data_IF_384757799898
#
_entry.id   IF_384757799898
#
_cell.length_a   1.000
_cell.length_b   1.000
_cell.length_c   1.000
_cell.angle_alpha   90.00
_cell.angle_beta   90.00
_cell.angle_gamma   90.00
#
_symmetry.space_group_name_H-M   'P 1'
#
loop_
_entity.id
_entity.type
_entity.pdbx_description
1 polymer ?
#
# COMPACT_ATOMS: atom_id res chain seq x y z
N UNK A 1 17.66 21.46 15.97
CA UNK A 1 16.93 22.57 15.91
C UNK A 1 15.46 21.67 15.40
N UNK A 2 14.87 21.15 16.49
CA UNK A 2 13.75 20.50 16.41
C UNK A 2 12.59 21.13 15.42
N UNK A 3 11.59 20.64 14.74
CA UNK A 3 10.18 20.83 14.32
C UNK A 3 9.20 21.90 15.51
N UNK A 4 9.63 21.92 16.56
CA UNK A 4 8.73 22.00 17.84
C UNK A 4 8.33 23.98 17.95
N UNK A 5 9.54 24.59 17.12
CA UNK A 5 8.98 26.13 17.24
C UNK A 5 8.23 26.52 16.16
N UNK A 6 8.42 25.37 14.97
CA UNK A 6 7.37 25.85 13.52
C UNK A 6 5.97 25.37 14.14
N UNK A 7 5.77 24.57 14.92
CA UNK A 7 4.56 23.47 15.18
C UNK A 7 3.84 24.71 16.10
N UNK A 8 4.63 25.16 17.05
CA UNK A 8 3.57 26.35 17.59
C UNK A 8 3.57 27.35 17.15
N UNK A 9 4.32 28.31 16.06
CA UNK A 9 4.02 29.21 15.67
C UNK A 9 2.84 28.54 14.24
N UNK A 10 2.69 27.60 13.75
CA UNK A 10 1.21 27.11 13.19
C UNK A 10 0.09 27.16 13.68
N UNK A 11 0.30 26.67 15.08
CA UNK A 11 -0.44 26.92 15.85
C UNK A 11 -1.04 27.89 16.15
N UNK A 12 -0.22 29.14 16.75
CA UNK A 12 -0.73 30.44 17.00
C UNK A 12 -1.74 31.05 15.99
N UNK A 13 -1.34 30.88 14.20
CA UNK A 13 -1.66 31.46 13.68
C UNK A 13 -3.16 30.99 13.48
N UNK A 14 -3.44 29.69 13.84
CA UNK A 14 -4.45 29.09 14.13
C UNK A 14 -4.97 27.82 13.18
N UNK A 15 -3.75 27.75 12.62
CA UNK A 15 -3.42 26.25 12.00
C UNK A 15 -3.51 24.95 12.78
N UNK A 16 -4.73 23.92 11.68
CA UNK A 16 -4.73 22.38 12.61
C UNK A 16 -3.32 21.83 12.02
N UNK A 17 -3.06 20.71 12.80
CA UNK A 17 -1.61 20.29 12.70
C UNK A 17 -1.75 18.81 12.62
N UNK A 18 -1.62 18.42 11.42
CA UNK A 18 -1.39 16.62 11.14
C UNK A 18 0.22 15.99 10.79
N UNK A 19 0.11 15.15 12.08
CA UNK A 19 1.11 14.38 12.39
C UNK A 19 1.39 13.06 11.87
N UNK A 20 2.09 12.59 11.14
CA UNK A 20 2.22 11.03 10.85
C UNK A 20 3.21 10.46 11.45
N UNK A 21 4.03 11.35 12.13
CA UNK A 21 5.37 10.37 12.60
C UNK A 21 5.21 9.59 13.96
N UNK A 22 6.28 8.94 14.39
CA UNK A 22 5.86 8.16 15.57
C UNK A 22 6.03 8.80 16.76
N UNK A 23 6.22 9.91 16.88
CA UNK A 23 6.39 11.10 17.53
C UNK A 23 4.98 11.90 17.88
N UNK A 24 4.44 12.02 19.19
CA UNK A 24 3.04 11.95 19.02
C UNK A 24 2.84 13.93 19.37
N UNK A 25 1.92 14.48 18.91
CA UNK A 25 1.84 15.95 19.32
C UNK A 25 0.83 15.88 20.84
N UNK A 26 0.61 15.05 20.84
CA UNK A 26 -0.70 14.84 22.27
C UNK A 26 0.18 14.43 23.61
N UNK A 27 1.48 14.06 23.20
CA UNK A 27 1.69 13.62 24.26
C UNK A 27 3.28 14.80 24.81
N UNK A 28 3.17 15.85 24.29
CA UNK A 28 3.38 17.02 24.14
C UNK A 28 2.69 18.45 25.15
N UNK A 29 2.74 18.33 26.43
CA UNK A 29 1.72 18.77 27.27
C UNK A 29 1.41 20.31 26.43
N UNK A 30 2.89 21.45 26.48
CA UNK A 30 2.73 22.68 26.26
C UNK A 30 2.03 22.63 24.28
N UNK A 31 2.13 21.85 23.62
CA UNK A 31 1.42 22.00 22.53
C UNK A 31 -0.41 21.79 22.85
N UNK A 32 -0.81 20.34 23.29
CA UNK A 32 -1.64 20.58 23.95
C UNK A 32 -2.65 21.80 24.32
N UNK A 33 -1.46 22.61 25.38
CA UNK A 33 -2.39 23.58 25.98
C UNK A 33 -2.85 24.82 24.60
N UNK A 34 -1.30 25.08 24.02
CA UNK A 34 -1.29 25.90 23.00
C UNK A 34 -2.41 25.69 21.71
N UNK A 35 -2.62 24.42 21.20
CA UNK A 35 -4.10 24.01 20.60
C UNK A 35 -5.49 24.22 21.28
N UNK A 36 -5.48 24.03 22.49
CA UNK A 36 -6.66 24.19 22.94
C UNK A 36 -7.01 25.89 23.61
N UNK A 37 -6.10 26.22 23.40
CA UNK A 37 -6.50 27.93 23.47
C UNK A 37 -6.70 28.61 22.18
N UNK A 38 -5.95 28.03 21.52
CA UNK A 38 -6.08 28.47 19.78
C UNK A 38 -7.15 28.21 19.13
N UNK A 39 -7.97 26.90 19.56
CA UNK A 39 -8.84 26.22 19.14
C UNK A 39 -8.48 25.94 18.10
N UNK A 40 -7.76 24.84 17.33
CA UNK A 40 -6.78 23.85 16.79
C UNK A 40 -6.98 22.56 16.93
N UNK A 41 -6.73 21.98 15.85
CA UNK A 41 -7.06 20.57 15.95
C UNK A 41 -5.40 20.00 16.39
N UNK A 42 -4.90 18.98 16.87
CA UNK A 42 -4.06 17.99 16.55
C UNK A 42 -4.20 16.49 16.19
N UNK A 43 -3.77 16.40 15.18
CA UNK A 43 -4.17 15.05 14.30
C UNK A 43 -2.63 14.18 14.44
N UNK A 44 -2.97 12.91 15.21
CA UNK A 44 -1.75 12.30 15.67
C UNK A 44 -2.12 10.78 14.44
N UNK A 45 -2.20 10.49 13.55
CA UNK A 45 -2.05 9.60 12.58
C UNK A 45 -2.14 8.25 13.19
N UNK A 46 -0.85 8.11 13.95
CA UNK A 46 0.01 6.89 14.70
C UNK A 46 -0.54 6.73 15.72
N UNK A 47 -1.34 7.39 16.01
CA UNK A 47 -1.89 7.46 17.52
C UNK A 47 -2.68 5.97 17.99
N UNK A 48 -2.00 5.34 19.09
CA UNK A 48 -2.62 3.93 19.07
C UNK A 48 -4.15 3.60 19.33
N UNK A 49 -5.07 3.65 18.18
CA UNK A 49 -6.74 3.19 18.81
C UNK A 49 -6.81 2.35 20.01
N UNK A 50 -7.87 2.57 20.98
CA UNK A 50 -7.96 2.09 22.17
C UNK A 50 -8.04 0.74 21.42
N UNK A 51 -8.10 -0.42 22.40
CA UNK A 51 -7.53 -1.79 22.10
C UNK A 51 -9.22 -2.39 21.88
N UNK A 52 -10.40 -1.92 22.43
CA UNK A 52 -11.71 -2.47 22.40
C UNK A 52 -12.09 -1.39 21.28
N UNK A 53 -11.26 -0.75 20.19
CA UNK A 53 -11.76 -0.09 19.13
C UNK A 53 -10.95 -0.92 17.67
N UNK A 54 -10.04 -2.04 18.42
CA UNK A 54 -9.55 -2.93 17.25
C UNK A 54 -10.62 -4.37 17.10
N UNK A 55 -10.22 -4.49 15.83
CA UNK A 55 -10.77 -5.57 15.46
C UNK A 55 -10.36 -6.72 15.27
N UNK A 56 -10.48 -7.90 15.87
CA UNK A 56 -10.36 -8.99 15.07
C UNK A 56 -10.68 -9.63 13.91
N UNK A 57 -9.83 -10.55 13.60
CA UNK A 57 -10.15 -11.30 12.03
C UNK A 57 -10.83 -12.41 12.10
N UNK A 58 -12.03 -12.38 11.53
CA UNK A 58 -13.35 -13.01 11.25
C UNK A 58 -13.66 -14.15 10.32
N UNK A 59 -12.76 -13.93 9.29
CA UNK A 59 -13.13 -14.18 8.07
C UNK A 59 -14.57 -13.49 6.95
N UNK A 60 -15.00 -12.84 7.78
CA UNK A 60 -16.28 -12.01 7.39
C UNK A 60 -15.73 -11.10 5.99
N UNK A 61 -14.63 -11.36 5.67
CA UNK A 61 -14.15 -10.50 4.41
C UNK A 61 -14.34 -11.35 2.96
N UNK A 62 -14.66 -12.63 3.04
CA UNK A 62 -15.11 -13.62 2.19
C UNK A 62 -16.42 -13.05 1.50
N UNK A 63 -17.22 -12.60 2.35
CA UNK A 63 -18.53 -11.63 1.80
C UNK A 63 -18.34 -10.74 1.25
N UNK A 64 -17.54 -9.60 1.06
CA UNK A 64 -16.83 -9.14 -0.38
C UNK A 64 -16.84 -9.79 -1.28
N UNK A 65 -18.03 -9.77 -2.15
CA UNK A 65 -17.52 -10.24 -3.64
C UNK A 65 -16.60 -9.48 -4.90
N UNK A 66 -16.36 -8.32 -4.17
CA UNK A 66 -15.50 -7.24 -5.52
C UNK A 66 -14.13 -8.08 -5.65
N UNK A 67 -13.40 -7.67 -6.61
CA UNK A 67 -12.53 -8.10 -7.04
C UNK A 67 -11.05 -7.35 -6.07
N UNK A 68 -10.43 -8.08 -5.06
CA UNK A 68 -9.07 -7.66 -4.32
C UNK A 68 -8.19 -7.96 -4.59
N UNK A 69 -7.51 -6.87 -5.52
CA UNK A 69 -5.69 -6.86 -5.96
C UNK A 69 -4.64 -6.06 -5.05
N UNK A 70 -3.78 -6.76 -4.45
CA UNK A 70 -3.03 -6.05 -3.53
C UNK A 70 -1.68 -5.69 -4.65
N UNK A 71 -1.43 -4.15 -4.42
CA UNK A 71 -0.15 -3.98 -5.01
C UNK A 71 1.07 -4.23 -3.78
N UNK A 72 2.03 -5.40 -3.75
CA UNK A 72 2.77 -5.71 -3.31
C UNK A 72 4.26 -4.97 -3.99
N UNK A 73 5.24 -5.52 -3.13
CA UNK A 73 6.62 -4.81 -3.62
C UNK A 73 7.63 -5.27 -3.18
N UNK A 74 8.98 -5.30 -4.08
CA UNK A 74 10.20 -5.71 -4.06
C UNK A 74 10.94 -5.38 -2.25
N UNK A 75 10.62 -4.04 -2.82
CA UNK A 75 11.05 -3.06 -1.37
C UNK A 75 10.49 -2.09 -1.09
N UNK A 76 10.93 -1.09 -0.43
CA UNK A 76 10.33 0.58 0.31
C UNK A 76 10.20 1.28 -0.65
N UNK A 77 9.58 2.73 -1.04
CA UNK A 77 9.56 3.35 -1.97
C UNK A 77 10.30 3.10 -3.13
N UNK A 78 9.38 1.98 -3.57
CA UNK A 78 9.59 1.40 -5.11
C UNK A 78 8.03 1.89 -5.91
N UNK A 79 7.62 2.81 -5.93
CA UNK A 79 6.57 2.90 -6.52
C UNK A 79 4.84 2.31 -6.53
N UNK A 80 4.85 1.32 -5.77
CA UNK A 80 3.42 0.46 -5.35
C UNK A 80 2.35 1.70 -5.24
N UNK A 81 2.45 2.69 -4.52
CA UNK A 81 1.21 3.24 -4.37
C UNK A 81 0.67 4.40 -6.10
N UNK A 82 1.98 4.61 -6.01
CA UNK A 82 2.22 5.47 -7.71
C UNK A 82 1.24 4.44 -8.24
N UNK A 83 1.90 3.67 -8.51
CA UNK A 83 1.34 2.39 -9.52
C UNK A 83 -0.30 1.93 -9.39
N UNK A 84 -1.00 1.57 -7.88
CA UNK A 84 -1.94 1.90 -7.75
C UNK A 84 -3.03 3.07 -7.71
N UNK A 85 -2.38 4.45 -7.95
CA UNK A 85 -2.85 5.05 -8.52
C UNK A 85 -3.25 5.41 -10.23
N UNK A 86 -2.21 4.77 -10.73
CA UNK A 86 -2.59 5.04 -12.09
C UNK A 86 -3.23 3.52 -12.61
N UNK A 87 -3.06 2.65 -11.70
CA UNK A 87 -4.34 1.60 -11.98
C UNK A 87 -5.46 1.90 -11.63
N UNK A 88 -5.63 2.89 -10.34
CA UNK A 88 -7.53 2.82 -9.78
C UNK A 88 -7.50 4.06 -11.06
N UNK A 89 -6.90 5.16 -11.59
CA UNK A 89 -7.66 6.01 -12.81
C UNK A 89 -7.95 5.70 -13.90
N UNK A 90 -6.89 4.34 -14.68
CA UNK A 90 -7.22 3.69 -15.64
C UNK A 90 -8.19 2.71 -15.70
N UNK A 91 -8.41 2.27 -14.79
CA UNK A 91 -9.67 1.00 -14.36
C UNK A 91 -10.90 2.17 -14.34
N UNK A 92 -10.58 3.29 -13.63
CA UNK A 92 -11.80 4.50 -13.43
C UNK A 92 -12.70 4.68 -15.15
N UNK A 93 -11.32 4.66 -15.79
CA UNK A 93 -11.10 5.81 -17.23
C UNK A 93 -12.06 4.13 -18.29
N UNK A 94 -12.37 2.96 -17.85
CA UNK A 94 -12.91 1.79 -18.16
C UNK A 94 -14.09 1.68 -18.06
N UNK A 95 -14.43 2.75 -17.08
CA UNK A 95 -15.84 2.52 -16.59
C UNK A 95 -16.05 1.46 -15.22
N UNK A 96 -14.98 1.18 -14.63
CA UNK A 96 -14.34 0.08 -12.97
C UNK A 96 -14.97 0.86 -12.05
N UNK A 97 -16.14 0.87 -11.76
CA UNK A 97 -15.86 1.27 -9.90
C UNK A 97 -14.89 0.46 -9.65
N UNK A 98 -13.85 1.58 -9.04
CA UNK A 98 -12.90 0.77 -8.17
C UNK A 98 -12.33 1.76 -7.34
N UNK A 99 -12.10 1.04 -5.92
CA UNK A 99 -11.82 2.32 -4.87
C UNK A 99 -10.20 1.25 -4.15
N UNK A 100 -9.78 2.19 -3.15
CA UNK A 100 -8.34 1.76 -2.74
C UNK A 100 -8.52 1.84 -1.24
N UNK A 101 -8.13 0.74 -0.82
CA UNK A 101 -7.50 1.01 0.30
C UNK A 101 -6.02 1.16 0.99
N UNK A 102 -6.15 2.33 1.74
CA UNK A 102 -4.71 2.99 2.05
C UNK A 102 -4.45 1.78 3.27
N UNK A 103 -2.88 1.75 3.81
CA UNK A 103 -2.64 0.90 4.81
C UNK A 103 -1.27 1.79 5.52
N UNK A 104 -0.87 2.93 4.74
CA UNK A 104 -0.14 4.11 5.09
C UNK A 104 -0.93 5.66 5.75
N UNK A 105 0.17 6.58 6.39
CA UNK A 105 -0.29 8.07 6.34
C UNK A 105 -0.44 8.28 5.48
N UNK A 106 0.37 8.30 4.06
CA UNK A 106 0.56 9.16 3.33
C UNK A 106 -1.11 9.06 2.86
N UNK A 107 -1.94 7.85 2.16
CA UNK A 107 -2.63 7.13 1.35
C UNK A 107 -4.19 7.97 2.63
N UNK A 108 -3.70 8.08 3.30
CA UNK A 108 -4.78 8.63 4.52
C UNK A 108 -4.69 10.41 4.58
N UNK A 109 -3.65 10.96 4.21
CA UNK A 109 -3.28 12.63 3.84
C UNK A 109 -3.49 12.94 2.37
N UNK A 110 -3.93 11.81 1.55
CA UNK A 110 -4.02 12.21 0.23
C UNK A 110 -5.56 11.47 -0.44
N UNK A 111 -6.80 11.59 1.37
CA UNK A 111 -7.89 11.77 1.56
C UNK A 111 -8.64 10.41 0.81
N UNK A 112 -7.88 8.93 0.76
CA UNK A 112 -8.58 8.01 0.38
C UNK A 112 -9.14 7.61 1.52
N UNK A 113 -10.62 7.14 1.29
CA UNK A 113 -11.32 7.22 2.20
C UNK A 113 -11.59 5.95 3.18
N UNK A 114 -11.02 4.52 2.71
CA UNK A 114 -10.77 3.45 3.31
C UNK A 114 -9.72 2.88 3.57
N UNK A 115 -9.63 2.67 4.72
CA UNK A 115 -8.21 2.09 4.83
C UNK A 115 -7.60 1.99 6.42
N UNK A 116 -6.71 1.66 6.88
CA UNK A 116 -6.17 2.06 8.16
C UNK A 116 -4.13 2.35 8.16
N UNK A 117 -3.84 2.49 9.51
CA UNK A 117 -2.16 2.58 9.65
C UNK A 117 -1.75 1.35 9.68
N UNK A 118 -1.25 0.44 9.04
CA UNK A 118 -0.55 -0.85 8.94
C UNK A 118 0.34 -0.78 10.20
N UNK A 119 1.61 0.44 9.51
CA UNK A 119 2.94 0.37 11.13
C UNK A 119 2.52 0.58 12.51
N UNK A 120 1.55 1.40 12.76
CA UNK A 120 0.30 2.17 14.27
C UNK A 120 -0.32 0.75 14.35
N UNK A 121 -0.26 -0.01 13.57
CA UNK A 121 -1.59 -1.11 14.21
C UNK A 121 -0.71 -2.32 15.14
N UNK A 122 -1.06 -2.80 16.61
CA UNK A 122 -0.67 -3.86 17.07
C UNK A 122 -0.45 -5.04 16.02
N UNK A 123 0.64 -5.76 15.82
CA UNK A 123 0.44 -6.96 14.93
C UNK A 123 -0.89 -7.83 14.90
N UNK A 124 -1.44 -7.86 16.29
CA UNK A 124 -2.29 -8.77 16.59
C UNK A 124 -3.95 -8.58 16.13
N UNK A 125 -4.20 -7.44 15.31
CA UNK A 125 -4.93 -6.53 15.00
C UNK A 125 -4.73 -6.36 13.78
N UNK A 126 -3.53 -6.33 13.30
CA UNK A 126 -3.53 -6.16 11.64
C UNK A 126 -4.73 -7.08 10.70
N UNK A 127 -4.93 -7.94 10.77
CA UNK A 127 -5.56 -8.78 9.64
C UNK A 127 -7.05 -8.62 9.71
N UNK A 128 -7.43 -8.09 11.45
CA UNK A 128 -9.02 -7.69 11.47
C UNK A 128 -9.25 -6.11 11.04
N UNK A 129 -8.32 -5.59 11.15
CA UNK A 129 -8.03 -4.27 10.71
C UNK A 129 -8.31 -4.05 9.34
N UNK A 130 -7.29 -4.50 8.59
CA UNK A 130 -7.82 -4.99 6.95
C UNK A 130 -8.79 -5.72 7.05
N UNK A 131 -9.00 -6.56 7.33
CA UNK A 131 -10.94 -7.01 6.77
C UNK A 131 -11.95 -6.15 7.13
N UNK A 132 -11.87 -5.25 8.27
CA UNK A 132 -12.78 -4.36 8.77
C UNK A 132 -12.68 -2.91 7.71
N UNK A 133 -10.87 -2.87 6.93
CA UNK A 133 -11.28 -1.73 6.34
C UNK A 133 -12.05 -2.16 4.47
N UNK A 134 -11.64 -3.54 4.11
CA UNK A 134 -12.24 -3.99 3.52
C UNK A 134 -13.78 -4.12 3.10
N UNK A 135 -14.65 -4.67 4.41
CA UNK A 135 -15.73 -4.41 4.51
C UNK A 135 -16.32 -3.25 4.44
N UNK A 136 -15.65 -2.25 4.74
CA UNK A 136 -16.64 -0.67 5.36
C UNK A 136 -16.35 -0.65 3.82
N UNK A 137 -14.99 -0.44 2.97
CA UNK A 137 -15.07 -0.16 1.42
C UNK A 137 -16.29 -0.80 0.99
N UNK A 138 -16.56 -2.33 0.98
CA UNK A 138 -17.35 -2.65 0.07
C UNK A 138 -18.73 -2.66 0.54
N UNK A 139 -19.24 -2.15 1.91
CA UNK A 139 -20.81 -1.82 2.48
C UNK A 139 -21.11 -0.36 1.66
N UNK A 140 -20.10 0.78 1.85
CA UNK A 140 -20.08 1.65 1.57
C UNK A 140 -20.49 2.38 -0.10
N UNK A 141 -19.13 1.78 -0.33
CA UNK A 141 -18.63 2.24 -1.95
C UNK A 141 -19.37 1.23 -2.58
N UNK A 142 -19.56 -0.13 -2.64
CA UNK A 142 -19.49 -1.59 -3.65
C UNK A 142 -18.83 -1.14 -4.91
N UNK A 143 -17.41 -1.34 -4.35
CA UNK A 143 -16.68 -1.06 -6.20
C UNK A 143 -16.71 -3.19 -6.52
N UNK A 144 -16.10 -2.95 -7.96
CA UNK A 144 -15.90 -4.20 -8.17
C UNK A 144 -14.51 -4.45 -8.35
N UNK A 145 -14.07 -3.65 -8.34
CA UNK A 145 -12.12 -3.81 -8.10
C UNK A 145 -11.98 -2.90 -6.74
N UNK A 146 -10.98 -3.67 -5.90
CA UNK A 146 -10.59 -3.13 -4.94
C UNK A 146 -9.29 -3.20 -4.66
N UNK A 147 -8.21 -2.09 -4.83
CA UNK A 147 -7.13 -1.92 -4.62
C UNK A 147 -6.62 -2.07 -3.26
N UNK A 148 -5.31 -2.52 -2.90
CA UNK A 148 -4.97 -2.99 -1.47
C UNK A 148 -3.25 -2.43 -1.26
N UNK A 149 -3.70 -0.82 -1.11
CA UNK A 149 -1.82 -0.84 -0.86
C UNK A 149 -1.07 -1.40 -0.45
N UNK A 150 -0.08 -2.20 -0.59
CA UNK A 150 1.26 -2.99 -0.24
C UNK A 150 2.15 -2.21 0.47
N UNK A 151 2.56 -2.30 1.88
CA UNK A 151 3.60 -1.80 2.85
C UNK A 151 4.78 -2.55 2.25
N UNK A 152 5.99 -1.97 2.73
CA UNK A 152 7.28 -2.26 2.57
C UNK A 152 7.56 -3.53 1.59
N UNK A 153 8.07 -4.76 2.03
CA UNK A 153 8.29 -6.33 0.66
C UNK A 153 7.90 -6.97 1.83
N UNK A 154 7.91 -8.40 1.51
CA UNK A 154 7.98 -9.36 2.17
C UNK A 154 9.19 -9.74 2.94
N UNK A 155 10.60 -9.96 2.35
CA UNK A 155 11.80 -10.07 3.05
C UNK A 155 12.15 -9.12 2.96
N UNK A 156 11.94 -7.73 3.38
CA UNK A 156 12.47 -6.40 3.72
C UNK A 156 12.91 -6.46 5.22
N UNK A 157 14.09 -6.87 5.56
CA UNK A 157 14.62 -6.93 6.69
C UNK A 157 14.22 -6.17 8.01
N UNK A 158 14.05 -5.15 7.66
CA UNK A 158 13.65 -4.01 8.68
C UNK A 158 12.07 -3.67 9.08
N UNK A 159 10.99 -4.63 8.66
CA UNK A 159 9.58 -4.31 8.45
C UNK A 159 9.45 -5.36 7.62
N UNK A 160 9.37 -6.67 7.19
CA UNK A 160 8.50 -7.56 6.66
C UNK A 160 7.28 -7.58 6.79
N UNK A 161 7.08 -6.97 5.29
CA UNK A 161 5.13 -6.83 4.93
C UNK A 161 4.59 -7.29 3.67
N UNK A 162 3.27 -7.47 3.97
CA UNK A 162 2.56 -8.22 3.22
C UNK A 162 2.15 -9.61 3.37
N UNK A 163 2.59 -10.70 3.99
CA UNK A 163 2.06 -11.67 4.27
C UNK A 163 0.93 -11.48 4.91
N UNK A 164 0.12 -10.75 5.73
CA UNK A 164 -0.78 -10.16 6.01
C UNK A 164 -1.66 -10.12 5.50
N UNK A 165 -1.40 -9.31 4.02
CA UNK A 165 -2.67 -9.00 2.87
C UNK A 165 -2.45 -10.29 2.14
N UNK A 166 -2.01 -11.22 1.98
CA UNK A 166 -2.10 -12.32 1.06
C UNK A 166 -2.48 -13.12 1.96
N UNK A 167 -2.44 -13.37 3.33
CA UNK A 167 -3.66 -14.31 4.14
C UNK A 167 -5.03 -13.72 4.14
N UNK A 168 -5.08 -12.80 5.09
CA UNK A 168 -6.26 -11.99 5.63
C UNK A 168 -6.90 -11.30 4.64
N UNK A 169 -7.27 -11.10 3.65
CA UNK A 169 -7.58 -10.08 2.51
C UNK A 169 -8.42 -10.97 1.46
N UNK A 170 -8.52 -12.05 1.28
CA UNK A 170 -9.18 -13.31 0.26
C UNK A 170 -8.69 -12.36 -1.26
N UNK A 171 -7.57 -12.29 -1.07
CA UNK A 171 -6.62 -11.63 -2.52
C UNK A 171 -7.03 -13.00 -3.85
N UNK A 172 -7.47 -11.79 -4.87
CA UNK A 172 -7.53 -12.37 -5.93
C UNK A 172 -6.47 -12.28 -7.03
N UNK A 173 -5.38 -11.68 -6.71
CA UNK A 173 -4.35 -11.35 -7.14
C UNK A 173 -3.02 -10.36 -6.87
N UNK A 174 -2.14 -10.14 -6.80
CA UNK A 174 -1.28 -9.30 -6.72
C UNK A 174 -0.88 -8.57 -7.55
N UNK A 175 -0.42 -7.68 -8.12
CA UNK A 175 0.30 -6.44 -8.78
C UNK A 175 1.75 -6.60 -8.23
N UNK A 176 3.14 -6.67 -8.40
CA UNK A 176 4.09 -6.64 -7.92
C UNK A 176 5.05 -5.37 -8.70
N UNK A 177 5.33 -4.28 -7.74
CA UNK A 177 6.09 -3.37 -8.20
C UNK A 177 7.69 -4.16 -7.86
N UNK A 178 8.36 -3.41 -8.82
CA UNK A 178 9.53 -3.81 -8.84
C UNK A 178 10.87 -2.75 -9.61
N UNK A 179 11.88 -2.53 -8.43
CA UNK A 179 12.61 -1.44 -8.99
C UNK A 179 13.81 -1.83 -9.29
N UNK A 180 14.33 -2.34 -10.78
CA UNK A 180 15.23 -3.12 -11.15
C UNK A 180 16.96 -2.64 -10.89
N UNK A 181 17.12 -0.83 -10.76
CA UNK A 181 18.02 -0.39 -10.62
C UNK A 181 18.60 -0.31 -9.10
N UNK A 182 17.69 -1.00 -8.07
CA UNK A 182 17.95 -1.52 -6.67
C UNK A 182 18.23 -2.57 -6.58
N UNK A 183 19.46 -2.83 -6.19
CA UNK A 183 20.75 -4.17 -5.94
C UNK A 183 19.93 -4.26 -3.88
N UNK A 184 19.96 -3.66 -3.49
CA UNK A 184 20.10 -3.56 -2.07
C UNK A 184 18.53 -3.18 -1.33
N UNK A 185 18.40 -3.37 -0.60
CA UNK A 185 17.36 -2.46 0.43
C UNK A 185 17.92 -1.50 0.93
N UNK A 186 16.60 -0.56 0.78
CA UNK A 186 16.65 0.74 0.47
C UNK A 186 17.35 1.11 2.49
N UNK A 187 16.82 0.44 3.60
CA UNK A 187 16.74 0.76 4.78
C UNK A 187 17.86 0.45 5.53
N UNK A 188 18.86 -0.27 5.09
CA UNK A 188 20.12 -0.87 5.63
C UNK A 188 21.29 -0.67 4.62
N UNK A 189 21.10 0.70 4.06
CA UNK A 189 22.17 0.65 2.62
C UNK A 189 24.11 0.63 2.99
N UNK A 190 24.33 0.68 4.38
CA UNK A 190 25.83 0.37 4.91
C UNK A 190 25.67 -1.26 4.97
N UNK A 191 24.70 -1.91 5.69
CA UNK A 191 24.41 -3.84 5.17
C UNK A 191 24.34 -4.47 4.10
N UNK A 192 24.24 -3.49 2.72
CA UNK A 192 24.37 -4.20 1.14
C UNK A 192 23.42 -5.43 0.91
N UNK A 193 22.13 -5.47 1.99
CA UNK A 193 21.79 -6.45 2.00
C UNK A 193 20.69 -6.74 0.60
N UNK A 194 21.20 -7.92 -0.01
CA UNK A 194 20.43 -7.83 -1.58
C UNK A 194 19.05 -7.94 -1.71
N UNK A 195 18.16 -7.48 -2.48
CA UNK A 195 16.97 -7.73 -2.94
C UNK A 195 17.37 -8.84 -3.92
N UNK A 196 16.18 -9.88 -3.59
CA UNK A 196 16.65 -11.31 -4.16
C UNK A 196 15.66 -10.81 -5.67
N UNK A 197 16.64 -12.16 -6.66
CA UNK A 197 15.60 -12.09 -7.74
C UNK A 197 14.40 -12.29 -7.71
N UNK A 198 13.28 -11.04 -9.08
CA UNK A 198 11.93 -11.53 -8.88
C UNK A 198 11.54 -12.63 -9.02
N UNK A 199 11.73 -13.92 -9.97
CA UNK A 199 11.09 -14.77 -9.61
C UNK A 199 10.91 -15.44 -8.14
N UNK A 200 12.28 -15.66 -7.13
CA UNK A 200 11.98 -16.11 -6.14
C UNK A 200 10.56 -15.24 -5.71
N UNK A 201 10.87 -13.84 -6.02
CA UNK A 201 9.13 -13.19 -4.70
C UNK A 201 7.97 -13.47 -5.48
N UNK A 202 8.07 -13.93 -6.68
CA UNK A 202 7.02 -14.44 -7.08
C UNK A 202 6.56 -15.96 -6.65
N UNK A 203 7.84 -16.56 -6.96
CA UNK A 203 7.44 -18.21 -6.12
C UNK A 203 6.85 -17.49 -4.07
N UNK A 204 7.85 -17.07 -4.17
CA UNK A 204 7.43 -16.56 -2.11
C UNK A 204 5.67 -15.93 -2.32
N UNK A 205 5.18 -15.17 -3.07
CA UNK A 205 3.88 -15.13 -3.41
C UNK A 205 2.70 -15.88 -3.19
N UNK A 206 3.18 -16.91 -4.29
CA UNK A 206 2.34 -18.42 -4.69
C UNK A 206 2.74 -18.94 -3.44
N UNK A 207 4.02 -19.05 -2.45
CA UNK A 207 3.78 -19.80 -1.26
C UNK A 207 2.69 -19.87 0.13
N UNK A 208 1.76 -18.58 -0.30
CA UNK A 208 1.42 -17.93 0.48
C UNK A 208 0.02 -18.44 0.16
N UNK A 209 -0.06 -18.48 -0.99
CA UNK A 209 -1.64 -18.78 -1.95
C UNK A 209 -1.93 -17.78 -2.75
N UNK A 210 -0.77 -17.20 -2.62
CA UNK A 210 -1.52 -15.75 -3.49
C UNK A 210 -0.69 -16.01 -5.09
N UNK A 211 -1.65 -15.21 -6.27
CA UNK A 211 -0.97 -15.43 -7.46
C UNK A 211 -0.91 -13.71 -7.80
N UNK A 212 0.28 -13.72 -8.57
CA UNK A 212 0.93 -12.78 -9.22
C UNK A 212 0.29 -12.17 -10.81
N UNK A 213 -0.33 -11.05 -10.54
CA UNK A 213 -0.97 -11.00 -11.91
C UNK A 213 -0.21 -10.57 -12.92
N UNK A 214 0.55 -9.49 -12.30
CA UNK A 214 1.19 -8.61 -13.55
C UNK A 214 2.28 -7.97 -12.60
N UNK A 215 3.37 -7.26 -13.33
CA UNK A 215 4.35 -6.16 -12.66
C UNK A 215 4.43 -4.94 -13.22
N UNK A 216 4.80 -4.40 -12.32
CA UNK A 216 4.74 -2.54 -12.80
C UNK A 216 6.43 -2.37 -11.85
N UNK A 217 7.14 -1.88 -13.29
CA UNK A 217 8.83 -1.60 -13.12
C UNK A 217 8.77 -0.22 -12.97
N UNK A 218 9.32 -0.31 -11.95
CA UNK A 218 10.06 1.52 -11.80
C UNK A 218 11.97 1.92 -12.27
N UNK A 219 11.55 2.60 -13.27
CA UNK A 219 12.87 2.82 -14.12
C UNK A 219 14.16 3.46 -13.82
N UNK A 220 13.83 4.12 -12.40
CA UNK A 220 15.07 4.95 -11.82
C UNK A 220 16.02 3.77 -11.39
N UNK A 221 17.26 4.85 -11.75
CA UNK A 221 18.90 4.11 -11.74
C UNK A 221 19.20 2.96 -13.06
N UNK A 222 18.22 3.13 -14.22
CA UNK A 222 18.53 2.32 -15.14
C UNK A 222 17.92 3.26 -17.18
N UNK A 223 19.12 3.61 -18.03
CA UNK A 223 18.67 3.92 -18.91
C UNK A 223 17.12 3.46 -19.60
N UNK A 224 16.29 4.25 -20.56
CA UNK A 224 15.53 3.82 -21.21
C UNK A 224 15.59 2.57 -22.32
N UNK A 225 16.16 2.19 -22.54
CA UNK A 225 16.96 1.10 -23.04
C UNK A 225 17.44 -0.35 -22.18
N UNK A 226 17.99 0.35 -20.91
CA UNK A 226 17.99 -0.92 -20.43
C UNK A 226 16.78 -1.58 -19.32
N UNK A 227 16.19 -0.70 -19.41
CA UNK A 227 14.72 -0.93 -18.93
C UNK A 227 13.95 -1.69 -19.33
N UNK A 228 13.85 -1.49 -21.35
CA UNK A 228 12.91 -1.61 -22.23
C UNK A 228 13.49 -3.27 -22.09
N UNK A 229 14.83 -3.41 -22.36
CA UNK A 229 15.49 -5.05 -22.50
C UNK A 229 14.96 -5.74 -21.13
N UNK A 230 15.28 -5.10 -20.09
CA UNK A 230 14.58 -5.73 -18.77
C UNK A 230 13.26 -6.41 -18.95
N UNK A 231 12.14 -5.47 -18.93
CA UNK A 231 10.66 -5.38 -19.72
C UNK A 231 10.54 -6.94 -20.16
N UNK A 232 11.47 -6.96 -21.63
CA UNK A 232 10.92 -8.05 -22.68
C UNK A 232 11.66 -9.33 -21.91
N UNK A 233 13.17 -8.99 -21.44
CA UNK A 233 13.22 -10.66 -20.34
C UNK A 233 12.84 -10.90 -19.58
N UNK A 234 12.15 -10.19 -18.47
CA UNK A 234 11.05 -10.17 -17.44
C UNK A 234 9.58 -10.97 -17.91
N UNK A 235 8.98 -10.26 -19.49
CA UNK A 235 8.31 -10.92 -20.01
C UNK A 235 8.25 -12.50 -19.96
N UNK A 236 9.44 -12.50 -21.06
CA UNK A 236 9.58 -13.89 -21.73
C UNK A 236 10.07 -14.67 -20.11
N UNK A 237 10.78 -14.43 -19.31
CA UNK A 237 11.18 -15.86 -18.30
C UNK A 237 9.84 -16.09 -17.08
N UNK A 238 9.06 -14.98 -17.04
CA UNK A 238 7.46 -15.23 -15.87
C UNK A 238 6.58 -15.34 -16.92
N UNK A 239 6.45 -15.19 -18.17
CA UNK A 239 4.99 -15.67 -19.05
C UNK A 239 3.77 -14.36 -18.16
N UNK A 240 3.99 -13.21 -17.53
CA UNK A 240 2.88 -12.07 -16.88
C UNK A 240 3.36 -10.83 -17.61
N UNK A 241 2.55 -10.50 -17.66
CA UNK A 241 2.51 -8.60 -18.41
C UNK A 241 2.98 -8.16 -17.50
N UNK A 242 4.13 -7.40 -17.71
CA UNK A 242 5.32 -6.11 -17.06
C UNK A 242 4.90 -5.10 -17.67
N UNK A 243 4.79 -4.07 -17.39
CA UNK A 243 4.84 -2.71 -17.72
C UNK A 243 5.83 -1.53 -16.82
N UNK A 244 5.80 -0.58 -17.64
CA UNK A 244 6.47 0.35 -16.87
C UNK A 244 5.35 2.04 -16.66
N UNK A 245 4.94 1.84 -15.59
CA UNK A 245 3.85 2.79 -15.14
C UNK A 245 3.94 4.18 -15.71
N UNK A 246 5.39 5.04 -15.34
CA UNK A 246 5.17 6.01 -15.81
C UNK A 246 5.60 6.77 -17.15
N UNK A 247 6.45 5.10 -17.90
CA UNK A 247 6.42 5.69 -19.41
C UNK A 247 5.56 4.97 -20.43
N UNK A 248 4.73 4.24 -20.55
CA UNK A 248 3.81 3.50 -21.37
C UNK A 248 2.24 3.56 -20.32
N UNK A 249 2.43 3.73 -19.20
CA UNK A 249 0.91 3.45 -18.46
C UNK A 249 0.53 2.09 -17.83
N UNK A 250 -0.66 1.61 -17.36
CA UNK A 250 -1.25 0.80 -16.35
C UNK A 250 -1.76 -0.36 -17.61
N UNK A 251 -2.29 0.31 -18.76
CA UNK A 251 -3.12 -0.43 -19.47
C UNK A 251 -2.92 -1.92 -19.51
N UNK A 252 -1.53 -2.40 -19.45
CA UNK A 252 -1.21 -3.44 -19.80
C UNK A 252 -1.36 -4.68 -18.87
N UNK A 253 -1.82 -3.96 -17.49
CA UNK A 253 -1.98 -4.78 -15.89
C UNK A 253 -3.23 -5.08 -15.67
N UNK A 254 -4.12 -4.25 -16.73
CA UNK A 254 -6.15 -4.23 -16.50
C UNK A 254 -6.98 -4.84 -17.33
N UNK A 255 -5.77 -6.35 -17.46
CA UNK A 255 -6.65 -6.86 -18.59
C UNK A 255 -7.86 -7.87 -17.67
N UNK A 256 -8.90 -7.23 -18.11
CA UNK A 256 -10.20 -7.52 -17.65
C UNK A 256 -10.56 -9.04 -17.51
N UNK A 257 -10.52 -9.62 -18.46
CA UNK A 257 -10.51 -10.76 -18.73
C UNK A 257 -9.71 -12.09 -17.39
N UNK A 258 -8.10 -11.41 -17.50
CA UNK A 258 -7.59 -11.67 -16.72
C UNK A 258 -7.67 -11.59 -14.83
N UNK A 259 -8.42 -10.01 -14.82
CA UNK A 259 -8.66 -9.50 -13.67
C UNK A 259 -10.32 -10.62 -13.03
N UNK A 260 -10.86 -10.74 -14.19
CA UNK A 260 -12.81 -11.09 -14.15
C UNK A 260 -13.07 -12.59 -14.64
N UNK A 261 -12.11 -13.10 -15.44
CA UNK A 261 -12.39 -14.32 -16.50
C UNK A 261 -12.86 -15.80 -15.42
N UNK A 262 -13.03 -15.68 -14.00
CA UNK A 262 -13.41 -16.47 -13.69
C UNK A 262 -14.02 -16.33 -12.22
N UNK A 263 -15.35 -16.09 -12.68
CA UNK A 263 -16.47 -15.19 -11.25
C UNK A 263 -18.14 -16.62 -11.50
N UNK A 264 -17.31 -18.52 -11.31
CA UNK A 264 -18.08 -18.69 -10.24
C UNK A 264 -17.90 -18.51 -9.09
N UNK A 265 -17.85 -17.38 -8.44
CA UNK A 265 -17.92 -17.36 -6.93
C UNK A 265 -19.00 -17.91 -6.10
N UNK A 266 -18.79 -19.39 -5.93
CA UNK A 266 -20.17 -20.46 -5.35
C UNK A 266 -20.26 -19.43 -3.49
#
# INVERSE_FOLDING_TARGET
>A
AGLLPMLEQAIDMGMDVVNGLHEYLRDKAELVALAQKRGVQLIDLRYPKSQRSLRCWTGAVRQARCRKIAVLGTDIIAGKRTSMQLLCAAARKRGIHTEMIYTGQTGWMQGIRHGFILDATPNGYVSGELEGAILNCWNESRPELLLIEGQAALRNPSGPCGAELLLSADLDGVLLQHLPGRQYYQVCPSLRIPIPPLESEVALIRAYGGRVLGIALNGQGLSPEALGRYQQQLQQRLQLPVCRPLEEGVDALLDWQQLFGHIEKG
#
